data_IF_576550726172
#
_entry.id   IF_576550726172
#
_cell.length_a   1.000
_cell.length_b   1.000
_cell.length_c   1.000
_cell.angle_alpha   90.00
_cell.angle_beta   90.00
_cell.angle_gamma   90.00
#
_symmetry.space_group_name_H-M   'P 1'
#
loop_
_entity.id
_entity.type
_entity.pdbx_description
1 polymer ?
#
# COMPACT_ATOMS: atom_id res chain seq x y z
N UNK A 1 -7.78 -32.51 -84.51
CA UNK A 1 -7.89 -31.16 -84.07
C UNK A 1 -7.01 -31.54 -82.72
N UNK A 2 -6.38 -30.36 -82.80
CA UNK A 2 -5.50 -30.60 -81.68
C UNK A 2 -5.99 -30.76 -80.06
N UNK A 3 -5.16 -31.43 -78.96
CA UNK A 3 -5.21 -31.09 -77.94
C UNK A 3 -4.67 -29.80 -77.31
N UNK A 4 -5.05 -29.17 -76.27
CA UNK A 4 -4.77 -27.92 -75.57
C UNK A 4 -3.93 -28.53 -74.62
N UNK A 5 -2.11 -28.15 -74.35
CA UNK A 5 -1.36 -28.26 -73.75
C UNK A 5 -1.61 -26.89 -72.41
N UNK A 6 -1.96 -27.06 -71.13
CA UNK A 6 -2.04 -25.98 -70.24
C UNK A 6 -1.15 -26.54 -69.02
N UNK A 7 -0.19 -25.87 -68.00
CA UNK A 7 0.35 -25.70 -67.79
C UNK A 7 0.00 -24.83 -66.76
N UNK A 8 -0.70 -25.73 -65.59
CA UNK A 8 -0.91 -24.95 -64.40
C UNK A 8 0.06 -25.56 -63.18
N UNK A 9 0.73 -24.99 -62.88
CA UNK A 9 1.86 -24.71 -61.62
C UNK A 9 1.27 -24.38 -60.59
N UNK A 10 0.61 -24.79 -59.89
CA UNK A 10 -0.29 -24.77 -58.70
C UNK A 10 0.69 -25.23 -57.59
N UNK A 11 1.52 -24.29 -57.01
CA UNK A 11 1.84 -23.97 -56.16
C UNK A 11 1.58 -23.61 -55.21
N UNK A 12 0.55 -24.32 -54.43
CA UNK A 12 -0.51 -23.83 -53.50
C UNK A 12 0.19 -23.36 -52.27
N UNK A 13 -0.10 -22.02 -51.89
CA UNK A 13 0.74 -21.45 -51.11
C UNK A 13 0.94 -22.44 -49.63
N UNK A 14 1.34 -23.20 -48.97
CA UNK A 14 0.92 -23.67 -47.75
C UNK A 14 0.77 -22.46 -46.72
N UNK A 15 -0.56 -23.47 -46.14
CA UNK A 15 -1.19 -21.84 -44.52
C UNK A 15 -0.03 -21.72 -44.21
N UNK A 16 0.40 -20.20 -44.06
CA UNK A 16 1.99 -20.00 -43.40
C UNK A 16 1.69 -20.23 -41.53
N UNK A 17 2.49 -20.89 -41.59
CA UNK A 17 2.34 -21.16 -39.69
C UNK A 17 3.18 -19.49 -39.22
N UNK A 18 2.38 -19.10 -38.93
CA UNK A 18 2.39 -17.85 -38.54
C UNK A 18 1.38 -17.33 -37.68
N UNK A 19 0.28 -18.50 -36.80
CA UNK A 19 -0.47 -18.29 -36.10
C UNK A 19 0.26 -18.70 -34.70
N UNK A 20 1.66 -18.45 -34.91
CA UNK A 20 2.05 -18.40 -33.45
C UNK A 20 2.91 -17.24 -33.41
N UNK A 21 2.84 -16.02 -33.05
CA UNK A 21 4.24 -14.79 -32.28
C UNK A 21 3.35 -14.05 -32.11
N UNK A 22 3.26 -14.44 -30.58
CA UNK A 22 2.41 -12.62 -29.53
C UNK A 22 1.76 -13.49 -28.45
N UNK A 23 2.96 -14.07 -28.17
CA UNK A 23 2.56 -13.78 -26.37
C UNK A 23 1.36 -13.49 -25.83
N UNK A 24 1.13 -13.77 -24.81
CA UNK A 24 -0.35 -13.44 -23.99
C UNK A 24 -0.23 -11.66 -23.03
N UNK A 25 0.50 -10.92 -24.14
CA UNK A 25 0.89 -9.50 -23.72
C UNK A 25 -0.56 -8.74 -24.00
N UNK A 26 -0.72 -7.73 -23.39
CA UNK A 26 -1.91 -6.97 -23.55
C UNK A 26 -0.86 -5.78 -24.62
N UNK A 27 -1.71 -5.89 -25.92
CA UNK A 27 -1.52 -4.81 -27.08
C UNK A 27 -2.32 -3.90 -26.41
N UNK A 28 -1.23 -2.52 -25.78
CA UNK A 28 -1.83 -1.29 -25.38
C UNK A 28 -2.04 -0.46 -26.56
N UNK A 29 -1.53 -0.75 -27.73
CA UNK A 29 -2.15 0.07 -29.27
C UNK A 29 -3.38 -0.23 -29.76
N UNK A 30 -4.00 -1.16 -29.43
CA UNK A 30 -5.02 -2.09 -29.74
C UNK A 30 -6.02 -1.49 -28.69
N UNK A 31 -5.61 -2.32 -27.24
CA UNK A 31 -6.45 -1.16 -26.39
C UNK A 31 -6.81 0.54 -26.88
N UNK A 32 -6.22 1.62 -26.56
CA UNK A 32 -6.21 2.69 -26.91
C UNK A 32 -6.91 3.03 -28.86
N UNK A 33 -6.94 2.27 -29.28
CA UNK A 33 -7.61 2.44 -30.37
C UNK A 33 -9.07 2.15 -30.40
N UNK A 34 -8.98 0.91 -29.41
CA UNK A 34 -10.78 0.64 -29.32
C UNK A 34 -11.45 1.58 -28.33
N UNK A 35 -10.09 2.07 -27.72
CA UNK A 35 -10.93 3.23 -26.23
C UNK A 35 -11.40 4.91 -27.26
N UNK A 36 -10.36 5.05 -28.40
CA UNK A 36 -10.63 6.38 -28.98
C UNK A 36 -11.74 6.12 -29.91
N UNK A 37 -12.27 4.98 -30.50
CA UNK A 37 -13.58 4.64 -31.27
C UNK A 37 -14.91 5.37 -30.42
N UNK A 38 -14.68 4.89 -29.13
CA UNK A 38 -15.64 5.63 -28.05
C UNK A 38 -15.51 6.57 -26.80
N UNK A 39 -14.56 7.22 -27.49
CA UNK A 39 -13.75 8.11 -27.13
C UNK A 39 -15.01 8.92 -25.73
N UNK A 40 -16.29 9.31 -26.28
CA UNK A 40 -17.26 10.08 -25.29
C UNK A 40 -17.60 8.58 -24.56
N UNK A 41 -17.60 7.27 -24.20
CA UNK A 41 -17.95 6.50 -23.10
C UNK A 41 -17.01 6.51 -22.76
N UNK A 42 -15.84 7.05 -22.55
CA UNK A 42 -14.23 6.54 -22.08
C UNK A 42 -14.38 8.18 -21.10
N UNK A 43 -14.57 9.17 -21.84
CA UNK A 43 -14.71 10.56 -21.39
C UNK A 43 -15.79 10.80 -20.11
N UNK A 44 -16.75 9.99 -20.33
CA UNK A 44 -17.98 10.07 -19.28
C UNK A 44 -17.75 9.11 -17.85
N UNK A 45 -17.01 7.55 -18.25
CA UNK A 45 -16.33 7.28 -17.42
C UNK A 45 -15.36 7.38 -16.12
N UNK A 46 -14.76 8.56 -17.08
CA UNK A 46 -13.28 9.24 -16.66
C UNK A 46 -14.20 10.18 -16.08
N UNK A 47 -15.46 11.00 -16.09
CA UNK A 47 -15.37 12.34 -15.47
C UNK A 47 -15.97 11.59 -14.46
N UNK A 48 -16.64 10.21 -14.15
CA UNK A 48 -17.56 9.56 -13.59
C UNK A 48 -16.35 9.62 -11.63
N UNK A 49 -15.35 8.61 -12.85
CA UNK A 49 -14.14 8.21 -11.45
C UNK A 49 -13.42 9.26 -11.21
N UNK A 50 -13.51 10.83 -11.72
CA UNK A 50 -12.58 11.93 -11.20
C UNK A 50 -13.72 12.57 -10.41
N UNK A 51 -14.60 12.42 -10.41
CA UNK A 51 -15.38 13.32 -9.25
C UNK A 51 -15.88 12.08 -8.18
N UNK A 52 -15.92 11.06 -8.15
CA UNK A 52 -15.79 9.84 -7.27
C UNK A 52 -14.48 10.61 -6.12
N UNK A 53 -13.31 10.56 -7.27
CA UNK A 53 -12.11 10.53 -6.69
C UNK A 53 -12.07 11.95 -5.74
N UNK A 54 -12.81 13.06 -6.38
CA UNK A 54 -12.54 14.15 -5.36
C UNK A 54 -13.68 14.25 -4.21
N UNK A 55 -15.05 13.81 -4.41
CA UNK A 55 -16.14 13.73 -3.00
C UNK A 55 -14.73 12.30 -2.38
N UNK A 56 -14.18 11.80 -2.83
CA UNK A 56 -13.19 10.58 -1.42
C UNK A 56 -12.34 11.66 -0.86
N UNK A 57 -11.89 12.49 -1.70
CA UNK A 57 -10.80 13.66 -0.96
C UNK A 57 -11.27 14.81 0.16
N UNK A 58 -12.08 14.86 -0.96
CA UNK A 58 -13.10 15.95 0.38
C UNK A 58 -13.83 15.18 1.78
N UNK A 59 -14.23 14.25 1.64
CA UNK A 59 -14.33 13.27 2.71
C UNK A 59 -13.56 12.48 3.37
N UNK A 60 -12.24 12.13 3.13
CA UNK A 60 -11.49 11.37 3.90
C UNK A 60 -11.07 12.24 5.10
N UNK A 61 -10.58 11.85 6.30
CA UNK A 61 -10.42 12.82 7.30
C UNK A 61 -8.54 12.75 7.12
N UNK A 62 -8.08 14.36 7.04
CA UNK A 62 -6.48 13.75 6.99
C UNK A 62 -5.52 12.80 8.69
N UNK A 63 -4.56 12.57 8.08
CA UNK A 63 -4.35 11.25 9.74
C UNK A 63 -2.93 12.41 9.71
N UNK A 64 -2.55 12.25 10.44
CA UNK A 64 -1.29 13.00 11.33
C UNK A 64 -0.22 12.42 12.11
N UNK A 65 0.90 12.44 12.30
CA UNK A 65 1.88 11.44 12.84
C UNK A 65 2.74 12.08 13.50
N UNK A 66 2.84 12.02 15.12
CA UNK A 66 3.79 12.33 15.41
C UNK A 66 4.82 11.66 16.24
N UNK A 67 5.98 12.02 16.55
CA UNK A 67 6.98 10.75 17.07
C UNK A 67 8.18 11.12 18.41
N UNK A 68 7.95 10.49 19.24
CA UNK A 68 8.83 10.71 19.65
C UNK A 68 9.66 9.57 21.22
N UNK A 69 10.87 10.17 21.45
CA UNK A 69 11.55 8.74 21.92
C UNK A 69 11.38 9.22 23.76
N UNK A 70 11.52 7.90 23.93
CA UNK A 70 11.45 7.80 25.47
C UNK A 70 12.50 6.98 25.96
N UNK A 71 13.38 7.23 26.83
CA UNK A 71 15.12 6.41 27.23
C UNK A 71 14.49 6.06 28.87
N UNK A 72 14.79 4.35 28.91
CA UNK A 72 14.10 3.92 29.99
C UNK A 72 15.85 3.32 31.11
N UNK A 73 15.72 4.01 31.95
CA UNK A 73 16.74 3.80 32.72
C UNK A 73 16.48 2.67 33.68
N UNK A 74 17.38 1.18 33.50
CA UNK A 74 17.11 0.96 34.45
C UNK A 74 18.21 0.84 35.76
N UNK A 75 17.67 1.53 36.62
CA UNK A 75 18.60 1.91 38.22
C UNK A 75 18.61 0.65 38.81
N UNK A 76 19.73 0.40 38.58
CA UNK A 76 20.63 -0.71 39.01
C UNK A 76 19.98 -0.77 41.16
N UNK A 77 18.95 -1.39 41.36
CA UNK A 77 18.65 -1.76 42.23
C UNK A 77 19.45 -2.79 42.80
N UNK A 78 20.74 -2.38 43.30
CA UNK A 78 21.34 -3.54 44.14
C UNK A 78 21.13 -4.14 45.38
N UNK A 79 20.17 -5.41 44.83
CA UNK A 79 19.54 -6.58 45.50
C UNK A 79 20.72 -7.80 45.88
N UNK A 80 21.66 -7.56 46.35
CA UNK A 80 22.32 -8.20 47.04
C UNK A 80 21.61 -9.97 46.87
N UNK A 81 22.16 -10.70 45.94
CA UNK A 81 22.70 -12.23 46.51
C UNK A 81 23.16 -12.85 44.99
N UNK A 82 23.81 -13.59 45.61
CA UNK A 82 24.83 -14.49 44.34
C UNK A 82 23.26 -15.51 43.41
N UNK A 83 22.46 -14.92 42.60
CA UNK A 83 22.00 -15.79 41.54
C UNK A 83 22.28 -15.13 40.19
N UNK A 84 23.28 -15.69 39.66
CA UNK A 84 23.94 -16.26 38.01
C UNK A 84 22.93 -14.68 37.26
N UNK A 85 24.42 -14.06 36.57
CA UNK A 85 24.06 -13.34 36.01
C UNK A 85 23.49 -13.33 34.60
N UNK A 86 23.39 -14.55 33.90
CA UNK A 86 22.43 -14.91 33.18
C UNK A 86 20.69 -15.10 33.40
N UNK A 87 20.58 -15.10 34.59
CA UNK A 87 18.98 -15.12 35.44
C UNK A 87 18.85 -13.76 35.02
N UNK A 88 19.45 -12.54 35.97
CA UNK A 88 19.22 -11.46 35.67
C UNK A 88 19.19 -10.54 34.85
N UNK A 89 19.91 -11.32 33.42
CA UNK A 89 19.48 -10.33 32.17
C UNK A 89 18.45 -10.84 31.86
N UNK A 90 18.03 -12.21 31.95
CA UNK A 90 16.76 -12.73 31.47
C UNK A 90 15.48 -11.98 32.26
N UNK A 91 15.78 -11.09 33.13
CA UNK A 91 14.48 -11.22 34.19
C UNK A 91 14.26 -9.62 34.05
N UNK A 92 15.56 -9.00 33.41
CA UNK A 92 15.51 -7.43 33.23
C UNK A 92 14.58 -7.92 31.79
N UNK A 93 14.82 -8.79 30.74
CA UNK A 93 14.57 -8.46 29.69
C UNK A 93 12.67 -8.71 29.65
N UNK A 94 12.47 -9.25 30.64
CA UNK A 94 10.99 -9.77 30.51
C UNK A 94 10.59 -8.70 31.15
N UNK A 95 11.03 -7.57 32.31
CA UNK A 95 10.64 -6.78 32.65
C UNK A 95 10.40 -5.12 31.86
N UNK A 96 10.92 -4.97 30.59
CA UNK A 96 11.51 -4.27 29.87
C UNK A 96 10.27 -4.50 28.64
N UNK A 97 10.17 -5.87 28.39
CA UNK A 97 9.54 -5.86 27.45
C UNK A 97 7.74 -5.88 28.25
N UNK A 98 7.65 -6.08 29.63
CA UNK A 98 6.68 -5.93 30.07
C UNK A 98 6.01 -4.04 30.19
N UNK A 99 6.79 -3.00 30.51
CA UNK A 99 7.26 -1.91 30.38
C UNK A 99 6.78 -1.58 29.03
N UNK A 100 7.29 -1.36 28.04
CA UNK A 100 6.96 -1.60 26.92
C UNK A 100 5.45 -1.79 26.38
N UNK A 101 4.66 -2.63 27.13
CA UNK A 101 3.86 -3.35 26.68
C UNK A 101 2.63 -2.13 27.27
N UNK A 102 3.05 -2.19 28.66
CA UNK A 102 2.08 -1.12 29.55
C UNK A 102 1.93 0.17 28.63
N UNK A 103 3.38 0.81 28.29
CA UNK A 103 3.40 2.21 27.21
C UNK A 103 2.41 2.09 25.56
N UNK A 104 2.39 0.75 25.41
CA UNK A 104 1.86 0.88 24.10
C UNK A 104 0.04 0.29 24.92
N UNK A 105 -0.57 0.53 25.80
CA UNK A 105 -1.55 -0.12 26.37
C UNK A 105 -2.67 0.96 26.16
N UNK A 106 -3.39 0.78 25.36
CA UNK A 106 -5.05 1.13 25.03
C UNK A 106 -5.39 1.93 26.34
N UNK A 107 -5.25 1.33 27.68
CA UNK A 107 -5.75 2.18 29.21
C UNK A 107 -4.91 3.33 29.41
N UNK A 108 -3.34 2.72 29.26
CA UNK A 108 -3.02 3.78 29.52
C UNK A 108 -3.10 5.55 28.12
N UNK A 109 -2.97 4.86 27.10
CA UNK A 109 -3.40 5.71 25.72
C UNK A 109 -4.62 6.49 26.87
N UNK A 110 -5.69 6.10 26.90
CA UNK A 110 -6.85 6.54 27.29
C UNK A 110 -6.77 7.89 28.27
N UNK A 111 -6.45 7.36 29.60
CA UNK A 111 -5.95 7.79 30.60
C UNK A 111 -5.07 9.29 30.07
N UNK A 112 -3.88 9.42 29.11
CA UNK A 112 -3.44 10.41 28.80
C UNK A 112 -4.14 11.52 27.95
N UNK A 113 -5.22 11.17 27.20
CA UNK A 113 -5.85 11.70 26.27
C UNK A 113 -7.09 12.29 27.58
N UNK A 114 -7.86 11.80 28.26
CA UNK A 114 -8.51 12.01 28.91
C UNK A 114 -7.72 13.72 29.76
N UNK A 115 -6.55 13.00 30.72
CA UNK A 115 -5.67 13.64 31.46
C UNK A 115 -5.56 15.16 30.77
N UNK A 116 -4.78 14.84 29.60
CA UNK A 116 -4.66 16.34 28.65
C UNK A 116 -5.75 16.88 27.49
N UNK A 117 -6.82 16.51 28.33
CA UNK A 117 -7.66 16.95 27.30
C UNK A 117 -7.49 17.21 25.78
N UNK A 118 -6.89 15.91 25.09
CA UNK A 118 -6.51 15.86 23.49
C UNK A 118 -7.67 15.59 22.98
N UNK A 119 -9.10 15.75 23.28
CA UNK A 119 -9.97 15.54 21.94
C UNK A 119 -10.43 17.32 22.18
N UNK A 120 -10.32 18.08 23.11
CA UNK A 120 -10.68 19.48 23.49
C UNK A 120 -9.28 20.33 22.88
N UNK A 121 -8.04 19.72 22.55
CA UNK A 121 -7.13 20.78 22.57
C UNK A 121 -6.82 20.98 20.86
N UNK A 122 -7.26 21.91 20.21
CA UNK A 122 -6.98 22.06 19.12
C UNK A 122 -5.46 22.36 18.26
N UNK A 123 -4.54 22.36 18.75
CA UNK A 123 -2.95 22.39 18.49
C UNK A 123 -2.57 20.90 18.40
N UNK A 124 -3.69 20.04 19.13
CA UNK A 124 -3.24 18.41 18.58
C UNK A 124 -4.52 17.95 17.79
N UNK A 125 -5.74 18.34 17.85
CA UNK A 125 -6.89 18.18 16.41
C UNK A 125 -6.81 18.73 15.42
N UNK A 126 -5.51 19.72 15.31
CA UNK A 126 -5.47 20.05 13.96
C UNK A 126 -4.02 20.94 14.05
N UNK A 127 -3.20 20.00 13.88
CA UNK A 127 -1.95 20.37 13.93
C UNK A 127 -1.40 21.19 13.09
N UNK A 128 -0.29 22.36 13.19
CA UNK A 128 0.38 23.48 12.12
C UNK A 128 1.22 22.34 11.29
N UNK A 129 0.22 22.95 9.57
CA UNK A 129 1.00 22.41 8.51
C UNK A 129 2.67 22.83 8.61
N UNK A 130 3.50 22.11 8.80
CA UNK A 130 4.86 22.39 8.93
C UNK A 130 5.07 22.96 7.58
N UNK A 131 6.29 23.89 7.25
CA UNK A 131 6.32 23.93 6.30
C UNK A 131 7.47 23.41 5.00
#
# INVERSE_FOLDING_TARGET
MNYANFPIDKRVPLPSADQEKGEDFIDVERLLGMAARQAKVVAVCAAIGLFLGVIYLQTTPKQYMSVASVLIDEGVNKVMDDISAASATQQTDATILSQIEILNSARLASEVVDKLKLDQNQDFMSPPQSA
#
